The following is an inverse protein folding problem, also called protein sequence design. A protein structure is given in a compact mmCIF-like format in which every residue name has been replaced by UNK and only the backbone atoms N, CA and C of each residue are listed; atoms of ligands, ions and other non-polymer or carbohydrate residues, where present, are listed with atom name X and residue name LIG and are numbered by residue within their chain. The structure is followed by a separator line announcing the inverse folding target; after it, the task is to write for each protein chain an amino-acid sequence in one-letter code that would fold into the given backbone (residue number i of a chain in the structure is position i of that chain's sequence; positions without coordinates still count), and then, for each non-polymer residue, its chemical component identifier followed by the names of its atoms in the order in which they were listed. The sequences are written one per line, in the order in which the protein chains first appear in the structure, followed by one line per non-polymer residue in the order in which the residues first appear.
data_IF_223927798325
#
_entry.id   IF_223927798325
#
_cell.length_a   1.000
_cell.length_b   1.000
_cell.length_c   1.000
_cell.angle_alpha   90.00
_cell.angle_beta   90.00
_cell.angle_gamma   90.00
#
_symmetry.space_group_name_H-M   'P 1'
#
loop_
_entity.id
_entity.type
_entity.pdbx_description
1 polymer ?
#
# COMPACT_ATOMS: atom_id res chain seq x y z
N UNK A 1 -6.54 -15.97 -26.60
CA UNK A 1 -6.97 -16.23 -25.88
C UNK A 1 -6.66 -16.17 -24.32
N UNK A 2 -7.71 -15.55 -23.27
CA UNK A 2 -7.77 -15.13 -21.93
C UNK A 2 -8.34 -16.42 -21.70
N UNK A 3 -7.00 -17.05 -20.68
CA UNK A 3 -8.00 -18.35 -20.18
C UNK A 3 -8.98 -17.71 -18.48
N UNK A 4 -10.51 -18.27 -18.52
CA UNK A 4 -10.97 -17.64 -17.62
C UNK A 4 -11.25 -18.85 -17.01
N UNK A 5 -9.88 -18.40 -15.81
CA UNK A 5 -9.79 -19.43 -14.31
C UNK A 5 -10.96 -19.16 -13.50
N UNK A 6 -11.64 -20.38 -12.54
CA UNK A 6 -11.87 -20.24 -11.14
C UNK A 6 -11.13 -19.36 -10.36
N UNK A 7 -11.62 -18.66 -9.49
CA UNK A 7 -10.67 -18.33 -7.92
C UNK A 7 -10.38 -19.59 -7.61
N UNK A 8 -11.37 -20.09 -7.65
CA UNK A 8 -11.07 -21.79 -6.41
C UNK A 8 -9.92 -22.70 -7.28
N UNK A 9 -9.93 -22.36 -8.92
CA UNK A 9 -8.61 -23.51 -9.40
C UNK A 9 -7.46 -22.72 -8.84
N UNK A 10 -7.30 -21.14 -9.17
CA UNK A 10 -6.28 -20.48 -8.49
C UNK A 10 -5.39 -20.31 -7.69
N UNK A 11 -6.73 -20.42 -6.78
CA UNK A 11 -6.62 -20.66 -5.08
C UNK A 11 -5.63 -21.83 -4.38
N UNK A 12 -6.53 -23.16 -5.13
CA UNK A 12 -6.04 -24.47 -4.85
C UNK A 12 -4.29 -24.97 -5.76
N UNK A 13 -3.93 -24.11 -7.10
CA UNK A 13 -2.70 -24.23 -7.46
C UNK A 13 -2.25 -23.41 -6.27
N UNK A 14 -2.09 -22.74 -5.85
CA UNK A 14 -1.37 -21.72 -5.18
C UNK A 14 -1.36 -21.99 -3.49
N UNK A 15 -2.41 -23.25 -3.27
CA UNK A 15 -2.71 -24.03 -2.06
C UNK A 15 -2.63 -22.59 -1.17
N UNK A 16 -3.71 -21.83 -1.16
CA UNK A 16 -4.07 -20.53 -0.38
C UNK A 16 -5.60 -21.58 -0.64
N UNK A 17 -6.79 -20.88 1.12
CA UNK A 17 -8.07 -20.83 1.11
C UNK A 17 -8.83 -19.99 0.19
N UNK A 18 -9.60 -20.25 -0.70
CA UNK A 18 -10.58 -19.60 -1.48
C UNK A 18 -11.09 -18.15 -0.59
N UNK A 19 -11.27 -18.77 0.40
CA UNK A 19 -12.19 -17.51 1.68
C UNK A 19 -11.24 -16.44 1.99
N UNK A 20 -9.66 -17.19 1.98
CA UNK A 20 -8.90 -15.78 2.63
C UNK A 20 -8.67 -15.01 1.40
N UNK A 21 -8.98 -15.44 0.08
CA UNK A 21 -9.09 -14.65 -1.12
C UNK A 21 -10.01 -13.57 -1.47
N UNK A 22 -11.03 -13.84 -0.70
CA UNK A 22 -12.28 -12.69 -1.02
C UNK A 22 -12.24 -12.07 0.11
N UNK A 23 -11.91 -12.79 1.60
CA UNK A 23 -11.39 -11.95 2.52
C UNK A 23 -10.56 -10.70 2.44
N UNK A 24 -9.58 -11.11 1.99
CA UNK A 24 -8.28 -10.31 1.20
C UNK A 24 -9.19 -8.89 0.05
N UNK A 25 -10.23 -9.24 -0.59
CA UNK A 25 -10.40 -8.57 -1.67
C UNK A 25 -11.92 -7.96 -0.89
N UNK A 26 -12.75 -8.50 0.03
CA UNK A 26 -13.32 -7.30 0.97
C UNK A 26 -12.65 -6.31 1.68
N UNK A 27 -11.49 -6.70 2.30
CA UNK A 27 -10.44 -5.83 2.77
C UNK A 27 -9.93 -4.67 2.09
N UNK A 28 -9.64 -4.96 0.34
CA UNK A 28 -9.23 -4.23 -0.44
C UNK A 28 -10.59 -3.10 -0.89
N UNK A 29 -11.56 -3.55 -1.17
CA UNK A 29 -12.93 -3.09 -1.40
C UNK A 29 -13.02 -2.31 -0.73
N UNK A 30 -13.05 -2.16 0.70
CA UNK A 30 -13.51 -1.17 2.23
C UNK A 30 -12.40 -0.75 2.99
N UNK A 31 -11.51 0.09 2.62
CA UNK A 31 -10.33 -0.18 3.30
C UNK A 31 -10.66 0.66 4.60
N UNK A 32 -10.00 0.45 5.46
CA UNK A 32 -10.24 0.66 7.28
C UNK A 32 -9.07 1.98 7.43
N UNK A 33 -9.35 2.91 8.24
CA UNK A 33 -8.80 3.94 8.52
C UNK A 33 -7.26 4.15 8.15
N UNK A 34 -6.45 2.58 8.42
CA UNK A 34 -4.84 2.57 8.61
C UNK A 34 -4.86 2.16 7.35
N UNK A 35 -5.40 1.64 6.16
CA UNK A 35 -5.16 1.00 5.06
C UNK A 35 -5.12 2.23 4.43
N UNK A 36 -6.12 3.24 4.40
CA UNK A 36 -6.21 4.59 3.92
C UNK A 36 -5.28 5.54 4.03
N UNK A 37 -4.55 5.32 5.44
CA UNK A 37 -3.59 6.24 5.59
C UNK A 37 -1.86 5.44 4.69
N UNK A 38 -2.00 4.33 5.01
CA UNK A 38 -1.24 3.62 4.00
C UNK A 38 -1.33 4.22 2.59
N UNK A 39 -2.23 4.47 1.94
CA UNK A 39 -2.31 4.31 0.68
C UNK A 39 -1.75 5.72 0.32
N UNK A 40 -1.84 7.04 1.32
CA UNK A 40 -2.00 7.87 1.27
C UNK A 40 -0.35 8.47 1.53
N UNK A 41 0.27 7.23 1.92
CA UNK A 41 1.84 7.27 2.58
C UNK A 41 2.58 6.91 1.49
N UNK A 42 1.79 5.63 0.74
CA UNK A 42 2.30 5.46 -0.45
C UNK A 42 2.22 6.22 -1.50
N UNK A 43 1.52 6.90 -1.72
CA UNK A 43 1.48 8.05 -2.70
C UNK A 43 2.75 8.90 -2.56
N UNK A 44 3.07 9.35 -1.21
CA UNK A 44 4.02 10.61 -1.03
C UNK A 44 5.71 9.67 -0.96
N UNK A 45 5.79 8.28 -0.67
CA UNK A 45 6.44 7.73 -1.06
C UNK A 45 7.46 7.33 -2.30
N UNK A 46 6.16 7.24 -3.15
CA UNK A 46 6.21 7.22 -4.76
C UNK A 46 6.55 8.30 -5.15
N UNK A 47 6.37 9.55 -5.12
CA UNK A 47 6.45 10.89 -4.71
C UNK A 47 7.90 11.07 -4.92
N UNK A 48 8.69 10.78 -3.49
CA UNK A 48 9.98 11.45 -3.48
C UNK A 48 11.16 10.09 -3.82
N UNK A 49 10.51 8.57 -4.15
CA UNK A 49 11.54 7.79 -4.77
C UNK A 49 11.23 8.22 -6.18
N UNK A 50 10.38 8.68 -6.88
CA UNK A 50 10.27 9.42 -8.81
C UNK A 50 10.96 10.46 -8.20
N UNK A 51 11.15 11.62 -7.23
CA UNK A 51 11.84 12.62 -7.46
C UNK A 51 13.24 12.47 -7.42
N UNK A 52 13.79 11.63 -6.23
CA UNK A 52 15.02 11.17 -6.42
C UNK A 52 15.82 10.41 -8.01
N UNK A 53 14.88 9.77 -8.70
CA UNK A 53 15.12 9.63 -9.67
C UNK A 53 15.29 7.95 -10.03
N UNK A 54 14.44 7.55 -8.77
CA UNK A 54 14.67 6.37 -8.19
C UNK A 54 16.08 5.58 -7.98
N UNK A 55 17.22 6.46 -7.22
CA UNK A 55 18.23 6.43 -7.04
C UNK A 55 18.36 6.31 -5.34
N UNK A 56 16.64 6.97 -4.46
CA UNK A 56 17.14 6.86 -3.46
C UNK A 56 16.38 5.57 -2.59
N UNK A 57 17.03 4.14 -2.23
CA UNK A 57 16.14 2.87 -1.07
C UNK A 57 15.84 3.59 -0.06
N UNK A 58 15.12 2.87 0.72
CA UNK A 58 13.86 3.07 1.88
C UNK A 58 14.51 3.91 3.19
N UNK A 59 15.69 3.67 2.77
CA UNK A 59 16.35 4.82 4.40
C UNK A 59 16.12 6.00 3.73
N UNK A 60 16.93 6.33 2.47
CA UNK A 60 16.71 7.84 2.15
C UNK A 60 15.33 8.28 1.98
N UNK A 61 14.22 7.43 1.65
CA UNK A 61 12.92 7.89 1.08
C UNK A 61 12.43 8.33 2.49
N UNK A 62 12.42 7.19 3.81
CA UNK A 62 12.12 7.04 5.10
C UNK A 62 12.66 8.68 5.95
N UNK A 63 13.90 8.94 5.90
CA UNK A 63 14.12 10.31 6.09
C UNK A 63 13.68 11.49 5.57
N UNK A 64 13.36 11.53 4.25
CA UNK A 64 12.98 12.31 3.27
C UNK A 64 11.43 12.88 3.85
N UNK A 65 10.79 11.46 4.13
CA UNK A 65 9.57 11.49 4.85
C UNK A 65 9.35 11.94 5.26
N UNK A 66 10.57 11.86 6.63
CA UNK A 66 10.61 12.74 8.03
C UNK A 66 10.78 14.03 7.73
N UNK A 67 11.50 14.39 7.13
CA UNK A 67 11.41 16.08 6.84
C UNK A 67 10.52 16.48 6.18
N UNK A 68 9.68 16.08 5.62
CA UNK A 68 8.23 15.95 4.86
C UNK A 68 7.51 16.21 6.19
N UNK A 69 7.24 15.45 6.41
CA UNK A 69 6.33 15.55 8.04
C UNK A 69 6.24 16.40 9.02
N UNK A 70 8.05 16.27 9.23
CA UNK A 70 8.30 17.53 10.46
C UNK A 70 8.43 18.98 9.76
N UNK A 71 8.60 19.12 8.26
CA UNK A 71 7.50 20.36 7.70
C UNK A 71 6.20 20.47 7.96
N UNK A 72 5.77 19.55 7.31
CA UNK A 72 3.96 19.53 8.24
C UNK A 72 3.50 19.58 9.80
N UNK A 73 4.34 19.13 10.43
CA UNK A 73 4.43 19.04 11.89
C UNK A 73 3.96 19.91 12.53
N UNK A 74 3.12 20.76 12.24
CA UNK A 74 2.32 21.72 12.92
C UNK A 74 0.71 21.48 12.84
N UNK A 75 0.42 20.46 13.95
CA UNK A 75 -0.78 19.75 13.46
C UNK A 75 -1.08 18.30 12.87
N UNK A 76 -0.66 17.31 13.39
CA UNK A 76 -2.04 16.31 13.12
C UNK A 76 -2.27 15.17 14.19
N UNK A 77 -2.64 16.52 15.29
CA UNK A 77 -3.65 15.35 16.11
C UNK A 77 -5.07 15.69 16.21
N UNK A 78 -6.18 14.23 15.79
CA UNK A 78 -7.42 14.35 15.89
C UNK A 78 -7.17 13.54 17.46
N UNK A 79 -7.77 14.44 18.78
CA UNK A 79 -8.36 14.41 19.92
C UNK A 79 -9.11 12.71 20.50
#
# INVERSE_FOLDING_TARGET
MKADHSIQALCENLNVAPSSYYEWKQRADRPGPRAVVNQALAIVIEAIHKQSRQTYGSPRVVEELRKQGSRHGRKLSPG
#
